data_IF_005771660087
#
_entry.id   IF_005771660087
#
_cell.length_a   1.000
_cell.length_b   1.000
_cell.length_c   1.000
_cell.angle_alpha   90.00
_cell.angle_beta   90.00
_cell.angle_gamma   90.00
#
_symmetry.space_group_name_H-M   'P 1'
#
loop_
_entity.id
_entity.type
_entity.pdbx_description
1 polymer ?
#
# COMPACT_ATOMS: atom_id res chain seq x y z
N UNK A 1 22.31 -2.87 14.76
CA UNK A 1 20.95 -3.22 15.31
C UNK A 1 19.32 -2.87 14.22
N UNK A 2 19.22 -3.11 14.03
CA UNK A 2 18.14 -2.65 13.32
C UNK A 2 16.90 -2.27 14.44
N UNK A 3 15.83 -1.62 14.55
CA UNK A 3 15.17 -1.37 15.52
C UNK A 3 13.76 -2.13 15.04
N UNK A 4 12.87 -2.60 15.96
CA UNK A 4 11.59 -3.24 15.61
C UNK A 4 10.44 -2.17 15.40
N UNK A 5 9.73 -2.19 14.63
CA UNK A 5 8.82 -1.42 14.27
C UNK A 5 7.50 -1.78 13.83
N UNK A 6 6.59 -1.31 13.49
CA UNK A 6 5.37 -1.33 13.29
C UNK A 6 4.89 -1.23 11.87
N UNK A 7 4.21 -1.71 10.88
CA UNK A 7 3.59 -0.80 9.75
C UNK A 7 1.95 -1.13 9.88
N UNK A 8 1.04 -0.08 9.59
CA UNK A 8 0.00 0.08 9.22
C UNK A 8 -0.49 0.12 7.95
N UNK A 9 -1.38 -0.76 6.88
CA UNK A 9 -1.39 -0.47 5.73
C UNK A 9 -3.00 -0.88 5.37
N UNK A 10 -3.68 -0.42 4.79
CA UNK A 10 -4.81 0.02 4.32
C UNK A 10 -5.34 -0.35 2.79
N UNK A 11 -6.04 -1.35 2.30
CA UNK A 11 -6.32 -1.65 0.88
C UNK A 11 -8.28 -1.83 0.86
N UNK A 12 -8.54 -1.18 0.30
CA UNK A 12 -10.31 -1.31 -0.30
C UNK A 12 -10.18 -1.43 -1.69
N UNK A 13 -11.23 -2.51 -2.02
CA UNK A 13 -11.66 -2.29 -3.50
C UNK A 13 -12.95 -2.68 -3.60
N UNK A 14 -13.57 -2.32 -4.66
CA UNK A 14 -14.94 -2.70 -5.23
C UNK A 14 -15.04 -2.94 -6.74
N UNK A 15 -16.52 -4.14 -7.19
CA UNK A 15 -16.20 -4.56 -8.54
C UNK A 15 -17.51 -3.82 -8.80
N UNK A 16 -17.09 -3.11 -10.09
CA UNK A 16 -18.35 -2.23 -10.90
C UNK A 16 -18.77 -2.35 -11.72
N UNK A 17 -19.53 -2.32 -12.98
CA UNK A 17 -19.69 -2.72 -14.68
C UNK A 17 -20.02 -3.59 -14.43
N UNK A 18 -20.77 -4.17 -14.04
CA UNK A 18 -21.13 -5.50 -14.07
C UNK A 18 -20.01 -6.65 -13.72
N UNK A 19 -19.09 -6.13 -12.72
CA UNK A 19 -18.42 -7.24 -12.36
C UNK A 19 -16.84 -6.98 -13.91
N UNK A 20 -17.02 -6.15 -14.44
CA UNK A 20 -16.10 -5.68 -15.62
C UNK A 20 -15.03 -4.92 -15.62
N UNK A 21 -15.08 -4.28 -14.44
CA UNK A 21 -14.02 -3.43 -13.51
C UNK A 21 -14.18 -3.50 -12.19
N UNK A 22 -12.95 -3.67 -11.85
CA UNK A 22 -12.36 -3.73 -10.18
C UNK A 22 -11.77 -1.90 -10.13
N UNK A 23 -12.16 -1.26 -9.58
CA UNK A 23 -11.39 -0.06 -8.79
C UNK A 23 -10.93 -0.51 -7.42
N UNK A 24 -9.83 -0.32 -6.90
CA UNK A 24 -8.89 -0.36 -5.63
C UNK A 24 -7.80 0.97 -5.57
N UNK A 25 -7.87 0.77 -4.33
CA UNK A 25 -6.96 2.18 -3.39
C UNK A 25 -6.08 1.31 -2.40
N UNK A 26 -4.83 1.63 -2.05
CA UNK A 26 -4.19 1.67 -1.28
C UNK A 26 -3.40 2.70 -0.34
N UNK A 27 -3.48 2.87 0.84
CA UNK A 27 -2.16 3.50 1.85
C UNK A 27 -1.10 2.54 2.54
N UNK A 28 0.10 2.34 2.39
CA UNK A 28 0.84 1.59 2.97
C UNK A 28 1.52 2.84 3.77
N UNK A 29 2.21 2.12 4.54
CA UNK A 29 2.56 2.73 6.05
C UNK A 29 2.00 4.20 6.61
N UNK A 30 0.84 3.92 6.74
CA UNK A 30 -0.15 5.16 7.42
C UNK A 30 0.52 5.89 8.45
N UNK A 31 0.72 5.06 9.36
CA UNK A 31 1.51 6.52 10.69
C UNK A 31 2.90 6.52 10.32
N UNK A 32 3.37 6.55 9.04
CA UNK A 32 4.64 7.14 8.37
C UNK A 32 5.80 7.13 9.62
N UNK A 33 5.95 5.65 9.48
CA UNK A 33 6.98 5.11 10.75
C UNK A 33 7.88 5.35 9.78
N UNK A 34 9.42 5.40 10.34
CA UNK A 34 10.73 5.79 9.41
C UNK A 34 11.56 4.36 9.76
N UNK A 35 11.53 3.33 9.29
CA UNK A 35 12.17 2.26 9.39
C UNK A 35 13.31 1.50 8.26
N UNK A 36 14.14 0.91 8.80
CA UNK A 36 15.02 -0.01 7.72
C UNK A 36 14.74 -1.72 7.72
N UNK A 37 14.16 -2.15 6.80
CA UNK A 37 14.55 -3.53 6.42
C UNK A 37 15.68 -4.14 6.41
N UNK A 38 16.52 -3.28 5.53
CA UNK A 38 17.96 -3.61 5.53
C UNK A 38 18.81 -2.46 5.82
N UNK A 39 19.98 -3.28 6.56
CA UNK A 39 21.14 -1.54 6.80
C UNK A 39 21.73 -1.17 6.36
N UNK A 40 21.28 0.51 6.19
CA UNK A 40 21.93 1.40 5.24
C UNK A 40 21.20 1.53 3.82
N UNK A 41 19.73 0.87 3.70
CA UNK A 41 19.41 1.67 2.25
C UNK A 41 18.01 1.93 3.24
N UNK A 42 17.48 3.12 2.47
CA UNK A 42 16.03 3.45 2.89
C UNK A 42 14.71 2.98 2.24
N UNK A 43 14.30 2.68 3.09
CA UNK A 43 12.61 2.49 3.11
C UNK A 43 11.41 3.31 2.41
N UNK A 44 10.67 3.13 1.35
CA UNK A 44 9.67 4.36 1.44
C UNK A 44 8.80 4.57 2.98
N UNK A 45 8.68 5.65 2.65
CA UNK A 45 7.77 6.52 3.66
C UNK A 45 6.07 6.09 3.29
N UNK A 46 5.05 6.94 3.95
CA UNK A 46 4.12 6.87 3.30
C UNK A 46 3.25 6.74 1.81
N UNK A 47 2.82 5.63 1.68
CA UNK A 47 2.69 5.61 0.12
C UNK A 47 1.24 5.49 -0.57
N UNK A 48 0.54 6.32 -1.24
CA UNK A 48 -0.60 5.88 -1.70
C UNK A 48 -0.62 5.65 -3.04
N UNK A 49 -1.48 4.37 -3.29
CA UNK A 49 -2.01 3.77 -4.60
C UNK A 49 -3.24 3.61 -5.09
N UNK A 50 -3.81 4.27 -6.29
CA UNK A 50 -5.32 4.36 -6.77
C UNK A 50 -4.86 3.08 -7.80
N UNK A 51 -6.03 2.91 -8.75
CA UNK A 51 -5.30 2.12 -9.71
C UNK A 51 -7.30 1.32 -10.31
N UNK A 52 -7.15 0.88 -11.09
CA UNK A 52 -8.24 -0.08 -11.27
C UNK A 52 -7.92 -1.48 -12.58
N UNK A 53 -8.72 -2.18 -12.89
CA UNK A 53 -8.29 -3.32 -13.60
C UNK A 53 -9.90 -3.47 -14.55
N UNK A 54 -9.52 -3.39 -15.84
CA UNK A 54 -10.50 -3.92 -16.72
C UNK A 54 -10.68 -5.38 -17.51
N UNK A 55 -11.67 -6.00 -17.17
CA UNK A 55 -11.68 -7.44 -17.86
C UNK A 55 -12.84 -7.56 -18.94
N UNK A 56 -12.07 -7.27 -20.59
CA UNK A 56 -12.84 -7.45 -21.50
C UNK A 56 -13.98 -8.82 -21.71
#
# INVERSE_FOLDING_TARGET
DLKSYNLLDFYVSHNILNNKMTLFANVTNILNEDYQELYGYSTKGRNVNIGFSLTL
#
